data_IF_124594113269
#
_entry.id   IF_124594113269
#
_cell.length_a   1.000
_cell.length_b   1.000
_cell.length_c   1.000
_cell.angle_alpha   90.00
_cell.angle_beta   90.00
_cell.angle_gamma   90.00
#
_symmetry.space_group_name_H-M   'P 1'
#
loop_
_entity.id
_entity.type
_entity.pdbx_description
1 polymer ?
#
# COMPACT_ATOMS: atom_id res chain seq x y z
N UNK A 1 6.50 -12.06 8.62
CA UNK A 1 6.85 -10.87 7.56
C UNK A 1 5.53 -10.70 7.18
N UNK A 2 5.84 -9.47 6.46
CA UNK A 2 4.44 -8.37 5.44
C UNK A 2 4.31 -8.71 4.65
N UNK A 3 3.12 -8.08 4.23
CA UNK A 3 2.98 -7.48 2.36
C UNK A 3 2.30 -6.52 2.74
N UNK A 4 2.53 -5.16 1.70
CA UNK A 4 1.49 -4.16 1.91
C UNK A 4 1.05 -3.89 0.60
N UNK A 5 0.07 -3.99 0.66
CA UNK A 5 -0.74 -3.51 -0.51
C UNK A 5 -1.30 -1.82 -1.13
N UNK A 6 -1.21 -1.37 -2.37
CA UNK A 6 -2.32 -0.63 -2.56
C UNK A 6 -3.25 -0.60 -3.17
N UNK A 7 -4.68 -0.67 -2.98
CA UNK A 7 -5.94 -1.30 -3.32
C UNK A 7 -6.99 -0.66 -4.45
N UNK A 8 -7.08 -0.87 -5.60
CA UNK A 8 -8.35 0.05 -5.96
C UNK A 8 -10.28 -0.63 -5.57
N UNK A 9 -10.96 -0.20 -5.20
CA UNK A 9 -11.81 -0.20 -5.19
C UNK A 9 -12.75 -0.36 -6.58
N UNK A 10 -13.22 -1.29 -6.60
CA UNK A 10 -13.85 -1.37 -8.26
C UNK A 10 -15.46 -1.17 -7.86
N UNK A 11 -16.64 -0.84 -8.59
CA UNK A 11 -17.97 -0.44 -8.45
C UNK A 11 -18.71 -1.59 -7.60
N UNK A 12 -18.44 -2.72 -8.29
CA UNK A 12 -18.88 -4.06 -8.21
C UNK A 12 -18.36 -4.66 -6.79
N UNK A 13 -17.87 -4.15 -5.85
CA UNK A 13 -17.00 -4.39 -4.65
C UNK A 13 -16.00 -5.59 -4.93
N UNK A 14 -15.42 -5.72 -6.29
CA UNK A 14 -13.99 -6.04 -6.56
C UNK A 14 -12.88 -5.03 -5.89
N UNK A 15 -11.19 -5.70 -6.17
CA UNK A 15 -10.79 -5.01 -5.71
C UNK A 15 -9.37 -5.74 -6.83
N UNK A 16 -8.63 -4.13 -7.18
CA UNK A 16 -7.59 -4.77 -8.03
C UNK A 16 -6.03 -4.19 -7.29
N UNK A 17 -4.98 -4.70 -7.18
CA UNK A 17 -3.88 -4.22 -6.72
C UNK A 17 -2.92 -3.05 -7.91
N UNK A 18 -3.18 -1.74 -7.34
CA UNK A 18 -2.15 -1.29 -7.71
C UNK A 18 -0.98 -0.90 -7.33
N UNK A 19 -0.23 -1.63 -6.22
CA UNK A 19 0.90 -2.03 -5.91
C UNK A 19 1.08 -2.66 -5.05
N UNK A 20 2.11 -3.27 -4.67
CA UNK A 20 2.35 -4.19 -3.84
C UNK A 20 4.14 -4.06 -3.31
N UNK A 21 4.25 -4.50 -1.91
CA UNK A 21 5.59 -4.80 -1.64
C UNK A 21 5.73 -5.95 -0.65
N UNK A 22 6.49 -6.92 -0.63
CA UNK A 22 6.35 -8.48 0.70
C UNK A 22 8.03 -8.49 1.21
N UNK A 23 7.90 -8.79 2.30
CA UNK A 23 9.00 -9.37 3.50
C UNK A 23 10.16 -8.60 3.50
N UNK A 24 11.04 -8.18 3.43
CA UNK A 24 12.10 -7.69 4.75
C UNK A 24 12.24 -6.06 3.20
N UNK A 25 12.04 -4.93 3.82
CA UNK A 25 12.74 -4.08 3.13
C UNK A 25 13.50 -3.30 3.33
N UNK A 26 14.46 -3.45 5.02
CA UNK A 26 15.75 -2.79 5.58
C UNK A 26 14.68 -2.21 6.60
N UNK A 27 15.64 -1.34 7.29
CA UNK A 27 14.94 -0.34 8.54
C UNK A 27 14.91 1.11 8.21
N UNK A 28 15.44 1.48 6.82
CA UNK A 28 15.11 2.76 6.40
C UNK A 28 13.70 3.13 6.04
N UNK A 29 13.24 4.28 5.63
CA UNK A 29 12.13 4.54 5.15
C UNK A 29 12.44 4.83 3.42
N UNK A 30 11.39 3.89 3.20
CA UNK A 30 11.53 3.47 1.66
C UNK A 30 9.94 4.66 1.01
N UNK A 31 10.23 5.91 0.28
CA UNK A 31 9.01 6.00 -0.75
C UNK A 31 8.18 5.34 -1.72
N UNK A 32 7.17 5.56 -1.74
CA UNK A 32 5.80 4.59 -2.75
C UNK A 32 5.60 5.72 -3.43
N UNK A 33 5.13 5.73 -4.77
CA UNK A 33 4.36 6.78 -5.54
C UNK A 33 3.44 5.83 -5.93
N UNK A 34 1.54 5.84 -5.52
CA UNK A 34 0.72 4.95 -6.47
C UNK A 34 0.36 6.12 -7.23
N UNK A 35 -0.22 6.38 -8.77
CA UNK A 35 -1.06 7.04 -9.45
C UNK A 35 -2.30 5.97 -9.15
N UNK A 36 -3.36 7.12 -8.90
CA UNK A 36 -4.80 6.79 -8.08
C UNK A 36 -5.63 7.64 -9.05
N UNK A 37 -6.47 6.62 -9.83
CA UNK A 37 -8.00 7.56 -10.33
C UNK A 37 -9.30 7.31 -9.73
N UNK A 38 -9.36 6.75 -8.25
CA UNK A 38 -10.22 6.67 -7.47
C UNK A 38 -10.40 6.53 -6.36
N UNK A 39 -11.22 6.46 -5.53
CA UNK A 39 -10.85 5.68 -4.10
C UNK A 39 -9.97 4.61 -3.77
N UNK A 40 -9.23 4.69 -3.07
CA UNK A 40 -7.81 3.66 -3.12
C UNK A 40 -7.90 3.27 -1.76
N UNK A 41 -8.12 1.93 -1.27
CA UNK A 41 -7.68 1.46 0.03
C UNK A 41 -6.53 1.06 0.01
N UNK A 42 -5.75 0.85 1.44
CA UNK A 42 -4.44 0.21 1.79
C UNK A 42 -4.97 -1.09 2.46
N UNK A 43 -3.67 -1.97 2.20
CA UNK A 43 -4.22 -2.91 2.88
C UNK A 43 -2.68 -3.77 3.49
N UNK A 44 -2.34 -3.83 4.53
CA UNK A 44 -1.36 -4.22 5.58
C UNK A 44 -1.56 -5.91 5.76
N UNK A 45 -0.91 -6.67 5.04
CA UNK A 45 -1.05 -8.53 5.55
C UNK A 45 0.05 -8.64 6.42
N UNK A 46 -0.17 -9.43 7.35
CA UNK A 46 0.72 -9.80 8.23
C UNK A 46 0.72 -11.31 8.17
N UNK A 47 1.91 -12.04 8.12
CA UNK A 47 1.83 -13.39 8.67
C UNK A 47 1.32 -13.85 9.64
N UNK A 48 1.68 -14.75 10.10
CA UNK A 48 1.42 -15.44 10.98
C UNK A 48 2.16 -15.59 12.89
N UNK A 49 3.86 -14.75 12.26
CA UNK A 49 4.96 -14.70 12.72
C UNK A 49 4.72 -12.81 13.74
N UNK A 50 5.97 -12.82 14.47
CA UNK A 50 5.75 -11.47 15.27
C UNK A 50 7.01 -10.85 14.78
N UNK A 51 7.92 -11.00 14.22
CA UNK A 51 8.96 -10.53 13.23
C UNK A 51 8.62 -9.56 12.01
N UNK A 52 8.97 -8.19 11.77
CA UNK A 52 8.67 -7.47 11.01
C UNK A 52 6.93 -7.08 10.87
N UNK A 53 6.86 -5.91 11.12
CA UNK A 53 5.67 -5.46 10.30
C UNK A 53 5.99 -4.40 9.66
N UNK A 54 4.76 -3.39 9.27
CA UNK A 54 4.47 -2.73 8.71
C UNK A 54 4.47 -1.03 8.51
N UNK A 55 5.82 0.07 8.61
CA UNK A 55 5.07 1.36 9.19
C UNK A 55 4.90 2.19 7.66
N UNK A 56 4.35 2.92 8.04
CA UNK A 56 3.37 3.80 6.88
C UNK A 56 3.77 5.41 7.96
N UNK A 57 3.97 6.78 7.03
CA UNK A 57 4.16 7.14 7.41
C UNK A 57 4.24 8.54 6.33
N UNK A 58 3.81 10.36 6.70
CA UNK A 58 3.76 10.62 5.29
C UNK A 58 2.77 10.59 4.11
N UNK A 59 1.59 10.30 4.68
CA UNK A 59 0.74 9.98 3.42
C UNK A 59 0.25 11.43 2.76
N UNK A 60 0.54 11.77 1.20
CA UNK A 60 0.13 12.72 0.92
C UNK A 60 -0.40 12.71 -0.54
N UNK A 61 -1.49 13.35 -0.80
CA UNK A 61 -2.89 13.00 -1.93
C UNK A 61 -1.98 14.33 -2.57
N UNK A 62 -1.71 14.11 -4.08
CA UNK A 62 -1.16 15.47 -4.89
C UNK A 62 -2.60 15.41 -5.62
N UNK A 63 -2.83 16.28 -6.43
CA UNK A 63 -3.54 16.54 -7.79
C UNK A 63 -2.49 16.23 -8.70
N UNK A 64 -3.08 15.72 -9.56
CA UNK A 64 -2.38 15.45 -11.12
C UNK A 64 -3.04 16.07 -12.17
N UNK A 65 -4.30 17.16 -11.91
CA UNK A 65 -5.14 17.90 -12.96
C UNK A 65 -4.00 18.56 -13.50
N UNK A 66 -4.07 19.41 -14.24
CA UNK A 66 -3.13 20.80 -14.39
C UNK A 66 -3.94 22.27 -14.46
#
# INVERSE_FOLDING_TARGET
MGTLEVLKKIADGSTTTLWKRSLQQGMDWLLASVDISSKTPFQGIRDGGFRGDIGIDDVKLKDCSA
#
